data_IF_139375386492
#
_entry.id   IF_139375386492
#
_cell.length_a   1.000
_cell.length_b   1.000
_cell.length_c   1.000
_cell.angle_alpha   90.00
_cell.angle_beta   90.00
_cell.angle_gamma   90.00
#
_symmetry.space_group_name_H-M   'P 1'
#
loop_
_entity.id
_entity.type
_entity.pdbx_description
1 polymer ?
#
# COMPACT_ATOMS: atom_id res chain seq x y z
N UNK A 1 0.12 35.81 -6.03
CA UNK A 1 1.09 35.33 -4.94
C UNK A 1 0.80 34.69 -3.81
N UNK A 2 -0.47 35.61 -3.01
CA UNK A 2 -0.95 35.32 -1.56
C UNK A 2 -2.28 34.30 -1.98
N UNK A 3 -3.12 34.75 -2.67
CA UNK A 3 -4.32 34.04 -3.25
C UNK A 3 -4.34 32.80 -3.84
N UNK A 4 -3.21 32.21 -4.49
CA UNK A 4 -2.70 31.07 -4.84
C UNK A 4 -2.60 30.21 -3.99
N UNK A 5 -2.16 30.31 -2.89
CA UNK A 5 -1.36 29.80 -1.47
C UNK A 5 -2.49 29.54 -1.00
N UNK A 6 -3.96 30.48 -0.78
CA UNK A 6 -5.17 30.48 -0.39
C UNK A 6 -6.00 29.28 -0.88
N UNK A 7 -5.44 28.97 -2.18
CA UNK A 7 -6.50 28.33 -3.01
C UNK A 7 -5.82 26.70 -3.17
N UNK A 8 -4.46 26.57 -2.71
CA UNK A 8 -4.29 25.25 -2.54
C UNK A 8 -3.87 24.54 -1.57
N UNK A 9 -3.96 25.55 -0.04
CA UNK A 9 -4.48 25.15 0.96
C UNK A 9 -5.59 24.58 1.33
N UNK A 10 -6.58 25.35 0.49
CA UNK A 10 -8.18 24.96 0.54
C UNK A 10 -8.13 23.50 0.18
N UNK A 11 -7.73 23.11 -1.00
CA UNK A 11 -7.91 21.91 -1.78
C UNK A 11 -7.12 20.58 -0.95
N UNK A 12 -5.82 21.06 -0.23
CA UNK A 12 -5.58 20.45 0.67
C UNK A 12 -6.37 19.83 2.04
N UNK A 13 -6.68 20.89 2.59
CA UNK A 13 -8.25 20.60 3.42
C UNK A 13 -8.94 19.58 3.03
N UNK A 14 -9.55 19.93 1.86
CA UNK A 14 -10.71 19.00 1.57
C UNK A 14 -10.20 17.58 0.96
N UNK A 15 -9.00 17.54 0.61
CA UNK A 15 -8.37 15.81 0.34
C UNK A 15 -8.33 15.53 1.74
N UNK A 16 -7.79 16.07 2.61
CA UNK A 16 -7.54 15.33 4.08
C UNK A 16 -9.59 15.58 4.32
N UNK A 17 -9.93 15.89 4.73
CA UNK A 17 -11.42 15.88 4.85
C UNK A 17 -12.29 14.82 4.17
N UNK A 18 -11.72 14.57 2.53
CA UNK A 18 -12.19 13.26 2.09
C UNK A 18 -11.80 11.76 1.97
N UNK A 19 -10.40 12.03 1.87
CA UNK A 19 -9.78 10.87 3.08
C UNK A 19 -10.24 10.16 4.09
N UNK A 20 -10.39 11.26 5.07
CA UNK A 20 -11.35 10.70 6.79
C UNK A 20 -12.56 10.39 6.07
N UNK A 21 -13.72 10.54 5.25
CA UNK A 21 -14.87 10.49 4.83
C UNK A 21 -14.46 8.61 4.07
N UNK A 22 -13.54 8.48 2.66
CA UNK A 22 -13.95 7.59 2.27
C UNK A 22 -13.53 6.37 3.46
N UNK A 23 -12.19 6.66 4.63
CA UNK A 23 -11.84 5.39 5.62
C UNK A 23 -13.12 5.05 6.43
N UNK A 24 -13.79 6.22 6.74
CA UNK A 24 -14.97 6.02 7.01
C UNK A 24 -15.91 5.46 6.38
N UNK A 25 -16.21 5.04 5.05
CA UNK A 25 -16.70 4.27 4.02
C UNK A 25 -17.95 5.58 3.75
N UNK A 26 -17.98 6.74 3.78
CA UNK A 26 -18.87 7.84 3.30
C UNK A 26 -18.32 7.90 2.12
N UNK A 27 -18.02 7.02 0.54
CA UNK A 27 -17.51 7.48 -0.54
C UNK A 27 -18.65 8.19 -1.39
N UNK A 28 -19.62 8.50 -1.28
CA UNK A 28 -20.46 9.76 -2.41
C UNK A 28 -19.47 10.61 -1.65
N UNK A 29 -19.48 10.98 -0.16
CA UNK A 29 -19.31 12.19 0.33
C UNK A 29 -17.78 12.67 0.01
N UNK A 30 -17.00 11.70 0.40
CA UNK A 30 -15.42 11.45 -0.48
C UNK A 30 -15.18 12.11 -1.88
N UNK A 31 -16.31 11.52 -2.95
CA UNK A 31 -16.14 11.84 -4.08
C UNK A 31 -16.70 13.35 -4.23
N UNK A 32 -17.32 13.67 -3.52
CA UNK A 32 -17.79 15.48 -3.75
C UNK A 32 -16.57 16.09 -3.06
N UNK A 33 -16.15 15.69 -2.14
CA UNK A 33 -15.00 16.51 -1.69
C UNK A 33 -13.77 16.36 -2.71
N UNK A 34 -13.30 15.76 -2.75
CA UNK A 34 -11.91 15.34 -4.05
C UNK A 34 -12.78 15.97 -5.41
N UNK A 35 -13.56 15.89 -5.70
CA UNK A 35 -14.23 17.08 -7.38
C UNK A 35 -14.17 18.27 -6.91
N UNK A 36 -14.36 18.55 -5.51
CA UNK A 36 -13.95 20.02 -5.05
C UNK A 36 -12.66 20.26 -5.28
N UNK A 37 -11.98 19.66 -4.20
CA UNK A 37 -10.32 19.53 -4.44
C UNK A 37 -9.87 19.66 -4.98
N UNK A 38 -9.95 19.08 -6.34
CA UNK A 38 -9.80 18.45 -7.89
C UNK A 38 -10.01 20.24 -8.87
N UNK A 39 -11.01 21.06 -8.97
CA UNK A 39 -11.43 21.98 -9.92
C UNK A 39 -10.11 22.98 -8.76
N UNK A 40 -9.62 23.23 -7.11
CA UNK A 40 -8.86 23.94 -7.21
C UNK A 40 -7.54 23.85 -7.03
N UNK A 41 -6.69 22.70 -7.20
CA UNK A 41 -5.90 21.88 -7.36
C UNK A 41 -4.75 21.87 -8.56
N UNK A 42 -3.65 22.19 -8.51
CA UNK A 42 -2.79 22.07 -9.90
C UNK A 42 -2.67 20.74 -10.15
N UNK A 43 -3.15 19.88 -11.05
CA UNK A 43 -3.45 18.42 -11.28
C UNK A 43 -1.99 18.36 -11.82
N UNK A 44 -1.07 18.86 -12.28
CA UNK A 44 0.18 18.33 -12.34
C UNK A 44 1.30 18.56 -10.90
N UNK A 45 0.71 18.83 -9.88
CA UNK A 45 1.11 19.03 -8.54
C UNK A 45 0.97 17.41 -8.17
N UNK A 46 2.04 17.20 -7.03
CA UNK A 46 1.48 15.58 -6.29
C UNK A 46 0.89 15.96 -5.60
N UNK A 47 -0.16 17.19 -4.94
CA UNK A 47 -1.13 16.82 -4.47
C UNK A 47 -2.36 16.74 -5.70
N UNK A 48 -2.56 17.17 -6.40
CA UNK A 48 -3.51 17.02 -7.79
C UNK A 48 -3.19 15.46 -8.22
N UNK A 49 -2.27 15.27 -8.44
CA UNK A 49 -2.36 13.58 -8.64
C UNK A 49 -2.16 12.66 -7.41
N UNK A 50 -1.98 12.97 -6.06
CA UNK A 50 -3.02 12.56 -5.01
C UNK A 50 -4.34 12.73 -4.94
N UNK A 51 -4.94 13.49 -4.95
CA UNK A 51 -6.69 13.81 -5.55
C UNK A 51 -7.53 13.11 -6.30
N UNK A 52 -6.62 12.80 -7.75
CA UNK A 52 -7.18 11.68 -8.36
C UNK A 52 -6.77 10.82 -8.39
N UNK A 53 -6.00 10.04 -7.44
CA UNK A 53 -5.57 8.31 -7.24
C UNK A 53 -6.79 8.09 -6.14
N UNK A 54 -7.27 9.03 -5.56
CA UNK A 54 -8.30 8.74 -4.20
C UNK A 54 -9.74 9.06 -4.89
N UNK A 55 -9.61 9.98 -5.62
CA UNK A 55 -10.87 9.97 -6.39
C UNK A 55 -11.26 8.40 -7.29
N UNK A 56 -9.83 8.31 -8.13
CA UNK A 56 -10.40 6.84 -8.96
C UNK A 56 -10.69 5.64 -7.47
N UNK A 57 -10.03 5.61 -6.41
CA UNK A 57 -10.70 4.47 -5.56
C UNK A 57 -11.69 4.56 -5.22
N UNK A 58 -12.46 6.12 -5.01
CA UNK A 58 -13.26 6.36 -4.38
C UNK A 58 -14.77 5.52 -5.55
N UNK A 59 -14.36 6.17 -6.32
CA UNK A 59 -15.53 5.61 -7.71
C UNK A 59 -15.54 4.00 -7.86
N UNK A 60 -14.32 2.95 -7.69
CA UNK A 60 -14.23 1.74 -8.09
C UNK A 60 -14.90 1.45 -6.71
N UNK A 61 -14.84 2.17 -5.19
CA UNK A 61 -15.17 1.96 -4.54
C UNK A 61 -16.83 1.41 -4.44
N UNK A 62 -17.80 2.26 -5.43
CA UNK A 62 -19.34 2.71 -5.45
C UNK A 62 -19.27 1.98 -6.97
N UNK A 63 -18.48 0.98 -7.15
CA UNK A 63 -18.57 0.12 -8.95
C UNK A 63 -18.50 1.04 -9.40
N UNK A 64 -18.19 2.49 -10.01
CA UNK A 64 -18.37 2.90 -10.93
C UNK A 64 -16.71 2.78 -11.27
N UNK A 65 -16.27 1.66 -12.13
CA UNK A 65 -15.05 1.05 -12.57
C UNK A 65 -14.37 1.62 -13.69
N UNK A 66 -15.43 2.16 -14.64
CA UNK A 66 -15.00 2.62 -15.70
C UNK A 66 -14.17 3.98 -15.71
N UNK A 67 -14.77 5.06 -14.83
CA UNK A 67 -14.76 5.78 -14.23
C UNK A 67 -13.33 6.09 -13.52
N UNK A 68 -12.52 5.13 -12.40
CA UNK A 68 -11.72 5.19 -11.93
C UNK A 68 -10.33 4.94 -13.06
N UNK A 69 -11.23 3.53 -13.96
CA UNK A 69 -10.11 3.67 -15.20
C UNK A 69 -9.61 4.34 -16.45
N UNK A 70 -10.49 5.27 -16.15
CA UNK A 70 -10.51 6.30 -17.35
C UNK A 70 -9.41 7.54 -16.05
N UNK A 71 -9.45 7.66 -15.06
CA UNK A 71 -9.04 8.63 -14.44
C UNK A 71 -7.17 8.11 -13.91
N UNK A 72 -7.18 6.85 -14.12
CA UNK A 72 -6.14 5.61 -14.32
C UNK A 72 -5.31 5.80 -15.31
N UNK A 73 -6.03 6.16 -16.05
CA UNK A 73 -5.27 5.88 -17.89
C UNK A 73 -4.56 7.27 -17.99
N UNK A 74 -5.41 8.38 -17.33
CA UNK A 74 -4.86 9.85 -17.62
C UNK A 74 -3.53 10.06 -16.97
N UNK A 75 -3.57 9.75 -15.65
CA UNK A 75 -2.49 10.11 -14.59
C UNK A 75 -0.88 9.26 -15.20
N UNK A 76 -1.23 8.19 -16.31
CA UNK A 76 0.22 7.43 -17.02
C UNK A 76 1.03 8.30 -17.78
N UNK A 77 0.90 9.81 -17.41
CA UNK A 77 1.30 10.67 -18.45
C UNK A 77 1.52 11.86 -16.95
N UNK A 78 1.44 11.51 -15.79
CA UNK A 78 1.62 12.55 -15.20
C UNK A 78 2.86 12.74 -14.64
N UNK A 79 3.59 14.52 -14.44
CA UNK A 79 5.12 14.45 -14.06
C UNK A 79 5.50 14.19 -12.79
N UNK A 80 5.06 14.09 -12.03
CA UNK A 80 5.14 12.84 -10.56
C UNK A 80 5.47 11.51 -11.04
N UNK A 81 6.91 10.88 -10.89
CA UNK A 81 6.91 9.42 -11.01
C UNK A 81 6.22 8.73 -10.43
N UNK A 82 5.79 8.93 -8.85
CA UNK A 82 4.91 8.37 -8.19
C UNK A 82 3.55 8.15 -8.10
N UNK A 83 2.98 9.00 -8.59
CA UNK A 83 1.80 9.16 -9.38
C UNK A 83 1.08 8.23 -10.07
N UNK A 84 2.77 8.12 -11.05
CA UNK A 84 2.68 7.36 -12.67
C UNK A 84 2.54 5.45 -11.88
N UNK A 85 3.03 5.29 -10.91
CA UNK A 85 3.43 4.19 -10.47
C UNK A 85 2.09 3.73 -9.95
N UNK A 86 1.60 4.79 -8.83
CA UNK A 86 0.21 4.24 -8.10
C UNK A 86 -0.51 4.28 -9.20
N UNK A 87 -0.97 4.72 -10.10
CA UNK A 87 -1.91 4.60 -11.37
C UNK A 87 -1.83 3.39 -12.34
N UNK A 88 -0.54 3.17 -12.41
CA UNK A 88 -0.50 2.21 -13.18
C UNK A 88 -0.69 0.44 -12.36
N UNK A 89 -0.19 0.52 -11.11
CA UNK A 89 -0.66 -0.50 -10.36
C UNK A 89 -1.96 -0.78 -10.17
N UNK A 90 -2.92 0.78 -9.93
CA UNK A 90 -4.41 0.71 -9.71
C UNK A 90 -5.16 0.06 -11.04
N UNK A 91 -4.58 0.60 -12.04
CA UNK A 91 -5.11 0.07 -13.57
C UNK A 91 -4.88 -1.08 -13.75
N UNK A 92 -4.00 -1.86 -13.14
CA UNK A 92 -3.74 -3.67 -13.23
C UNK A 92 -4.51 -3.89 -12.25
N UNK A 93 -4.71 -3.87 -11.50
CA UNK A 93 -6.01 -4.70 -10.44
C UNK A 93 -7.34 -4.27 -11.02
N UNK A 94 -7.81 -2.69 -11.58
CA UNK A 94 -8.83 -2.38 -11.94
C UNK A 94 -9.30 -3.26 -13.62
N UNK A 95 -8.09 -3.18 -14.18
CA UNK A 95 -8.61 -4.30 -15.50
C UNK A 95 -8.44 -6.03 -15.38
N UNK A 96 -7.84 -6.75 -14.26
CA UNK A 96 -7.40 -7.88 -13.71
C UNK A 96 -8.72 -8.64 -14.54
N UNK A 97 -8.60 -9.60 -15.42
CA UNK A 97 -10.05 -10.29 -15.82
C UNK A 97 -10.16 -11.21 -14.56
N UNK A 98 -11.38 -11.18 -14.29
CA UNK A 98 -12.32 -12.30 -12.96
C UNK A 98 -11.88 -13.41 -13.44
N UNK A 99 -11.42 -14.34 -12.31
CA UNK A 99 -10.89 -15.66 -11.68
C UNK A 99 -12.07 -16.18 -12.06
N UNK A 100 -11.91 -17.33 -13.02
CA UNK A 100 -12.96 -17.85 -13.79
C UNK A 100 -13.09 -19.09 -12.25
N UNK A 101 -13.93 -19.35 -11.90
CA UNK A 101 -14.04 -20.53 -10.85
C UNK A 101 -13.77 -21.39 -12.16
N UNK A 102 -13.01 -21.94 -11.84
CA UNK A 102 -12.55 -23.91 -12.01
C UNK A 102 -13.21 -24.28 -11.99
N UNK A 103 -14.26 -24.42 -12.27
CA UNK A 103 -15.60 -25.35 -12.49
C UNK A 103 -14.78 -26.85 -12.28
N UNK A 104 -14.44 -27.40 -11.43
CA UNK A 104 -13.47 -29.19 -11.30
C UNK A 104 -12.40 -28.95 -10.76
N UNK A 105 -12.05 -27.94 -9.95
CA UNK A 105 -10.85 -28.25 -9.27
C UNK A 105 -10.99 -27.51 -7.73
N UNK A 106 -12.41 -28.14 -7.03
CA UNK A 106 -12.72 -28.03 -5.84
C UNK A 106 -11.81 -29.59 -5.90
N UNK A 107 -10.83 -29.32 -5.22
CA UNK A 107 -9.79 -30.41 -4.12
C UNK A 107 -10.68 -30.83 -3.51
N UNK A 108 -11.53 -31.84 -3.68
CA UNK A 108 -12.17 -32.79 -2.57
C UNK A 108 -11.06 -32.94 -1.22
N UNK A 109 -10.87 -32.26 -0.54
CA UNK A 109 -10.15 -32.33 0.98
C UNK A 109 -10.24 -33.44 1.26
N UNK A 110 -9.21 -34.75 1.15
CA UNK A 110 -9.79 -36.08 1.69
C UNK A 110 -9.75 -35.81 3.47
N UNK A 111 -11.19 -35.94 3.71
CA UNK A 111 -11.90 -36.50 5.06
C UNK A 111 -10.41 -37.34 5.93
N UNK A 112 -9.77 -36.54 6.78
CA UNK A 112 -8.63 -37.15 7.34
C UNK A 112 -9.44 -38.01 8.57
N UNK A 113 -9.55 -39.45 8.02
CA UNK A 113 -10.07 -40.41 8.85
C UNK A 113 -9.45 -40.36 10.08
N UNK A 114 -9.18 -40.12 11.09
CA UNK A 114 -8.93 -40.44 12.53
C UNK A 114 -7.33 -40.90 12.85
N UNK A 115 -6.57 -39.85 13.44
CA UNK A 115 -5.21 -40.34 13.72
C UNK A 115 -4.93 -41.68 14.14
N UNK A 116 -5.74 -42.49 14.36
CA UNK A 116 -5.74 -43.58 15.45
C UNK A 116 -5.67 -44.75 13.78
N UNK A 117 -5.22 -44.53 12.76
CA UNK A 117 -5.48 -45.76 11.59
C UNK A 117 -4.40 -45.23 10.98
N UNK A 118 -3.21 -44.35 11.06
CA UNK A 118 -2.12 -43.82 10.83
C UNK A 118 -1.00 -45.24 11.21
N UNK A 119 -0.99 -46.31 10.76
CA UNK A 119 -0.20 -46.96 10.94
C UNK A 119 1.13 -46.88 9.57
N UNK A 120 1.86 -46.07 9.97
CA UNK A 120 3.26 -45.49 9.06
C UNK A 120 4.18 -47.06 8.60
N UNK A 121 3.74 -47.40 7.26
CA UNK A 121 4.09 -48.51 7.20
C UNK A 121 5.87 -47.81 6.40
N UNK A 122 6.83 -48.33 7.09
CA UNK A 122 8.10 -48.27 6.68
C UNK A 122 7.74 -48.05 5.02
N UNK A 123 8.33 -46.74 4.32
CA UNK A 123 8.41 -47.36 2.74
C UNK A 123 10.12 -47.51 3.21
N UNK A 124 10.49 -48.61 2.42
CA UNK A 124 11.86 -48.94 2.05
C UNK A 124 12.30 -48.69 0.90
N UNK A 125 13.10 -47.40 1.47
CA UNK A 125 13.69 -46.87 0.23
C UNK A 125 14.73 -47.76 -0.80
N UNK A 126 14.27 -47.85 -1.90
CA UNK A 126 14.53 -48.76 -3.60
C UNK A 126 15.68 -47.71 -3.70
N UNK A 127 16.84 -47.28 -3.22
CA UNK A 127 18.23 -47.27 -4.58
C UNK A 127 18.13 -47.15 -5.33
N UNK A 128 17.84 -47.04 -6.48
CA UNK A 128 17.32 -46.78 -7.70
C UNK A 128 17.73 -45.64 -8.19
N UNK A 129 19.06 -45.87 -8.55
CA UNK A 129 20.19 -44.73 -9.39
C UNK A 129 19.06 -44.73 -10.96
N UNK A 130 18.59 -43.55 -11.46
CA UNK A 130 18.69 -43.05 -12.37
C UNK A 130 18.67 -41.04 -11.86
N UNK A 131 19.78 -40.85 -12.41
CA UNK A 131 19.98 -38.95 -12.36
C UNK A 131 19.47 -38.75 -13.72
N UNK A 132 18.62 -37.58 -13.42
CA UNK A 132 17.99 -36.92 -14.64
C UNK A 132 17.91 -35.61 -13.47
N UNK A 133 18.94 -34.76 -13.83
CA UNK A 133 18.97 -33.25 -13.21
C UNK A 133 17.36 -32.49 -12.85
N UNK A 134 16.83 -32.64 -12.06
CA UNK A 134 15.85 -32.07 -11.85
C UNK A 134 16.55 -30.97 -10.81
N UNK A 135 16.59 -29.44 -11.58
CA UNK A 135 17.05 -28.43 -10.35
C UNK A 135 16.64 -28.52 -9.34
N UNK A 136 17.09 -28.23 -8.44
CA UNK A 136 16.34 -28.28 -6.94
C UNK A 136 15.15 -26.68 -6.97
N UNK A 137 14.08 -27.13 -6.99
CA UNK A 137 13.20 -25.91 -6.73
C UNK A 137 13.30 -25.05 -5.32
N UNK A 138 13.97 -23.95 -6.06
CA UNK A 138 14.69 -22.40 -5.01
C UNK A 138 13.53 -22.47 -3.95
N UNK A 139 13.86 -23.36 -2.84
CA UNK A 139 12.66 -22.89 -2.04
C UNK A 139 13.18 -20.83 -1.59
N UNK A 140 11.91 -19.84 -2.20
CA UNK A 140 11.87 -19.12 -1.54
C UNK A 140 11.81 -18.44 -0.04
N UNK A 141 13.44 -18.29 -0.01
CA UNK A 141 13.81 -18.21 1.47
C UNK A 141 12.70 -16.94 1.45
N UNK A 142 11.55 -17.07 2.84
CA UNK A 142 11.05 -16.15 2.71
C UNK A 142 11.73 -15.34 4.60
N UNK A 143 12.03 -14.75 3.66
CA UNK A 143 13.49 -13.43 4.01
C UNK A 143 12.61 -12.68 4.80
N UNK A 144 12.77 -13.05 6.25
CA UNK A 144 12.12 -12.25 7.83
C UNK A 144 12.47 -10.75 7.26
N UNK A 145 11.23 -9.68 7.08
CA UNK A 145 11.74 -8.58 7.08
C UNK A 145 12.79 -8.39 8.18
N UNK A 146 13.80 -7.27 7.02
CA UNK A 146 14.57 -6.82 8.27
C UNK A 146 14.30 -5.75 9.30
N UNK A 147 13.69 -6.15 10.51
CA UNK A 147 13.48 -4.97 11.55
C UNK A 147 14.44 -4.73 12.35
N UNK A 148 15.81 -4.01 11.74
CA UNK A 148 17.02 -3.89 12.44
C UNK A 148 17.10 -2.06 12.07
N UNK A 149 15.52 -1.66 11.50
CA UNK A 149 16.17 -0.41 11.69
C UNK A 149 15.60 0.86 13.11
N UNK A 150 15.09 -0.11 13.82
CA UNK A 150 14.89 0.86 14.68
C UNK A 150 15.65 1.37 16.35
N UNK A 151 17.00 1.52 15.96
CA UNK A 151 17.74 1.68 16.62
C UNK A 151 18.99 3.04 16.14
N UNK A 152 18.76 3.43 15.08
CA UNK A 152 19.52 4.91 14.81
C UNK A 152 18.85 6.11 15.59
N UNK A 153 17.55 5.95 15.63
CA UNK A 153 17.17 7.33 16.25
C UNK A 153 17.43 7.64 17.96
N UNK A 154 18.19 6.30 18.79
CA UNK A 154 18.28 6.46 20.11
C UNK A 154 19.56 7.68 20.06
N UNK A 155 20.58 7.40 19.62
CA UNK A 155 21.66 8.72 19.96
C UNK A 155 21.68 9.24 19.53
N UNK A 156 20.70 9.94 18.88
CA UNK A 156 20.62 11.38 18.43
C UNK A 156 19.38 11.81 19.42
N UNK A 157 18.80 11.49 20.05
CA UNK A 157 17.84 11.80 21.05
C UNK A 157 18.41 11.95 22.22
N UNK A 158 19.42 11.20 22.64
CA UNK A 158 20.44 11.33 23.68
C UNK A 158 21.44 12.86 23.65
N UNK A 159 21.54 12.97 22.48
CA UNK A 159 22.26 14.03 22.51
C UNK A 159 21.45 15.42 22.53
N UNK A 160 20.44 15.44 21.88
CA UNK A 160 19.84 16.59 22.01
C UNK A 160 18.79 16.51 23.28
N UNK A 161 18.96 15.37 24.37
CA UNK A 161 18.75 15.71 25.59
C UNK A 161 19.89 16.33 26.87
N UNK A 162 21.37 15.41 26.28
CA UNK A 162 22.51 16.90 26.83
C UNK A 162 22.54 17.50 26.04
N UNK A 163 22.45 18.25 24.94
CA UNK A 163 22.45 19.81 24.94
C UNK A 163 21.44 21.03 25.67
N UNK A 164 20.57 20.09 25.75
CA UNK A 164 18.69 20.82 26.59
C UNK A 164 19.70 20.73 28.12
N UNK A 165 19.73 19.86 28.82
CA UNK A 165 20.46 19.81 29.74
C UNK A 165 21.69 20.65 30.12
N UNK A 166 22.54 20.64 29.11
CA UNK A 166 24.22 21.55 29.32
C UNK A 166 23.60 23.56 29.50
N UNK A 167 21.96 23.73 28.44
CA UNK A 167 21.42 24.89 28.33
C UNK A 167 21.11 25.27 29.63
N UNK A 168 20.29 24.40 30.23
CA UNK A 168 19.72 24.73 31.46
C UNK A 168 20.32 24.68 32.47
N UNK A 169 21.46 24.26 32.50
CA UNK A 169 22.59 24.12 33.34
C UNK A 169 23.31 25.83 33.67
N UNK A 170 23.59 26.41 31.93
CA UNK A 170 24.15 27.56 31.75
C UNK A 170 23.40 28.55 32.44
N UNK A 171 22.07 28.55 31.90
CA UNK A 171 21.06 29.65 32.61
C UNK A 171 20.51 29.80 34.54
N UNK A 172 21.00 28.33 34.72
CA UNK A 172 20.64 28.52 36.61
C UNK A 172 22.10 29.18 37.17
N UNK A 173 23.28 28.93 36.20
CA UNK A 173 24.32 29.19 37.32
C UNK A 173 24.64 30.62 36.49
N UNK A 174 24.05 31.55 35.83
CA UNK A 174 24.16 32.83 35.27
C UNK A 174 23.02 33.93 35.61
N UNK A 175 22.24 33.30 36.12
CA UNK A 175 20.95 34.16 37.79
C UNK A 175 22.10 33.90 39.24
#
# INVERSE_FOLDING_TARGET
MSEDINVEQIASELYQEAVSNFESGNYQKAIALLERARALAILESRLGGDILIWLANSYDAINKTEEAIAICRSLKKHPVGDIRKSAKYMLGILTAPPLSKLEGVTSEIPILESPDTYQSKPVARKTGQNSKEQKPFREVSLEKPNTDNSNSIYPFLWLAIAFFSAILTYFAIAQ
#
